data_IF_007764576568
#
_entry.id   IF_007764576568
#
_cell.length_a   1.000
_cell.length_b   1.000
_cell.length_c   1.000
_cell.angle_alpha   90.00
_cell.angle_beta   90.00
_cell.angle_gamma   90.00
#
_symmetry.space_group_name_H-M   'P 1'
#
loop_
_entity.id
_entity.type
_entity.pdbx_description
1 polymer ?
#
# COMPACT_ATOMS: atom_id res chain seq x y z
N UNK A 1 -16.95 17.56 8.41
CA UNK A 1 -18.02 16.82 8.35
C UNK A 1 -18.13 17.24 6.36
N UNK A 2 -18.29 16.33 5.28
CA UNK A 2 -18.30 17.18 4.10
C UNK A 2 -19.70 16.65 3.46
N UNK A 3 -20.54 17.66 2.93
CA UNK A 3 -21.93 17.75 1.54
C UNK A 3 -21.71 17.86 0.64
N UNK A 4 -22.00 16.74 -0.18
CA UNK A 4 -22.34 16.90 -1.62
C UNK A 4 -23.23 16.98 -2.29
N UNK A 5 -23.40 17.88 -2.96
CA UNK A 5 -24.86 18.46 -3.80
C UNK A 5 -24.68 18.07 -5.14
N UNK A 6 -25.89 17.66 -5.49
CA UNK A 6 -25.95 17.45 -6.84
C UNK A 6 -26.41 18.30 -8.07
N UNK A 7 -27.23 19.22 -7.51
CA UNK A 7 -28.00 20.34 -7.60
C UNK A 7 -28.13 21.92 -7.12
N UNK A 8 -28.02 22.54 -7.49
CA UNK A 8 -28.51 24.01 -6.83
C UNK A 8 -29.66 24.10 -5.89
N UNK A 9 -30.63 23.27 -6.45
CA UNK A 9 -31.78 23.46 -5.53
C UNK A 9 -31.93 22.49 -4.46
N UNK A 10 -30.42 21.67 -3.96
CA UNK A 10 -30.20 21.24 -2.84
C UNK A 10 -29.13 22.15 -1.78
N UNK A 11 -28.70 23.26 -2.85
CA UNK A 11 -27.52 23.73 -1.80
C UNK A 11 -28.08 24.37 -0.67
N UNK A 12 -29.20 25.17 -0.60
CA UNK A 12 -29.70 25.79 0.64
C UNK A 12 -30.05 24.63 2.04
N UNK A 13 -30.57 23.95 1.83
CA UNK A 13 -30.97 22.90 2.63
C UNK A 13 -29.20 22.29 3.16
N UNK A 14 -28.25 21.55 2.28
CA UNK A 14 -27.23 21.02 2.50
C UNK A 14 -26.50 22.41 3.61
N UNK A 15 -26.58 23.38 2.95
CA UNK A 15 -25.91 24.49 3.58
C UNK A 15 -26.08 24.77 5.10
N UNK A 16 -27.40 24.98 5.47
CA UNK A 16 -27.88 24.71 6.55
C UNK A 16 -27.77 23.63 7.53
N UNK A 17 -27.63 22.38 7.08
CA UNK A 17 -27.41 21.18 7.56
C UNK A 17 -25.78 21.16 7.97
N UNK A 18 -24.73 21.70 7.28
CA UNK A 18 -23.63 21.81 7.69
C UNK A 18 -23.35 22.77 8.83
N UNK A 19 -23.98 23.63 8.37
CA UNK A 19 -24.02 24.96 9.78
C UNK A 19 -24.13 24.24 10.99
N UNK A 20 -25.94 23.44 11.39
CA UNK A 20 -25.99 23.28 11.93
C UNK A 20 -25.12 22.10 12.56
N UNK A 21 -24.64 21.11 11.94
CA UNK A 21 -23.54 20.40 12.55
C UNK A 21 -22.39 20.99 12.91
N UNK A 22 -21.90 21.83 12.21
CA UNK A 22 -20.50 23.06 12.52
C UNK A 22 -20.54 23.13 13.98
N UNK A 23 -21.81 24.13 14.46
CA UNK A 23 -22.30 24.64 15.34
C UNK A 23 -21.92 23.19 16.80
N UNK A 24 -23.65 22.29 16.15
CA UNK A 24 -23.04 21.11 17.35
C UNK A 24 -21.47 20.46 17.83
N UNK A 25 -20.97 20.31 16.78
CA UNK A 25 -19.88 20.01 17.10
C UNK A 25 -18.51 20.37 17.01
N UNK A 26 -18.43 21.96 17.40
CA UNK A 26 -16.97 22.37 17.01
C UNK A 26 -17.44 24.10 17.99
N UNK A 27 -18.97 24.57 18.18
CA UNK A 27 -19.52 25.25 18.48
C UNK A 27 -19.15 26.82 17.59
N UNK A 28 -18.80 26.59 16.27
CA UNK A 28 -18.74 27.78 15.14
C UNK A 28 -19.41 26.93 14.27
N UNK A 29 -20.16 28.05 13.65
CA UNK A 29 -21.61 27.75 12.29
C UNK A 29 -20.26 27.93 10.80
N UNK A 30 -19.27 28.17 11.00
CA UNK A 30 -18.88 28.88 9.82
C UNK A 30 -18.10 27.23 8.60
N UNK A 31 -19.14 27.64 7.51
CA UNK A 31 -18.66 26.65 6.55
C UNK A 31 -18.00 27.17 5.65
N UNK A 32 -17.89 26.25 4.26
CA UNK A 32 -16.83 27.25 3.08
C UNK A 32 -17.56 26.32 1.44
N UNK A 33 -17.19 26.89 0.59
CA UNK A 33 -18.01 25.68 -0.13
C UNK A 33 -16.72 25.66 -1.10
N UNK A 34 -16.24 24.34 -1.95
CA UNK A 34 -15.20 23.57 -2.40
C UNK A 34 -16.23 23.47 -3.77
N UNK A 35 -14.90 23.40 -4.52
CA UNK A 35 -15.34 22.88 -6.56
C UNK A 35 -15.18 21.41 -6.12
N UNK A 36 -16.31 20.93 -6.74
CA UNK A 36 -16.31 19.18 -6.55
C UNK A 36 -15.38 18.89 -7.89
N UNK A 37 -14.26 17.91 -7.66
CA UNK A 37 -13.49 17.40 -8.71
C UNK A 37 -13.89 15.95 -9.20
N UNK A 38 -14.84 15.77 -10.52
CA UNK A 38 -15.33 14.74 -10.44
C UNK A 38 -14.50 13.68 -11.35
N UNK A 39 -14.18 12.40 -10.85
CA UNK A 39 -13.39 11.03 -10.77
C UNK A 39 -12.24 11.77 -10.72
N UNK A 40 -11.15 12.34 -9.98
CA UNK A 40 -10.23 12.80 -9.77
C UNK A 40 -8.67 11.39 -9.32
N UNK A 41 -7.17 11.90 -9.95
CA UNK A 41 -6.91 11.23 -9.45
C UNK A 41 -6.18 11.88 -8.10
N UNK A 42 -5.73 11.34 -7.40
CA UNK A 42 -4.94 11.93 -5.60
C UNK A 42 -4.00 11.41 -5.69
N UNK A 43 -2.87 13.20 -6.08
CA UNK A 43 -1.63 12.59 -6.68
C UNK A 43 -1.06 13.63 -5.67
N UNK A 44 0.20 13.21 -5.22
CA UNK A 44 1.08 13.92 -4.18
C UNK A 44 2.63 13.93 -4.24
N UNK A 45 3.22 15.38 -4.14
CA UNK A 45 4.04 15.78 -4.14
C UNK A 45 5.05 15.75 -3.17
N UNK A 46 6.51 14.93 -2.77
CA UNK A 46 7.40 14.78 -1.48
C UNK A 46 8.11 16.10 -1.80
N UNK A 47 8.22 16.80 -0.45
CA UNK A 47 8.86 17.94 -0.59
C UNK A 47 9.81 17.56 0.53
N UNK A 48 11.24 18.13 0.37
CA UNK A 48 11.86 18.69 1.74
C UNK A 48 12.57 20.11 1.59
N UNK A 49 12.42 20.54 2.99
CA UNK A 49 13.10 22.18 2.62
C UNK A 49 13.95 22.18 4.00
N UNK A 50 15.03 23.45 4.00
CA UNK A 50 15.82 23.00 4.92
C UNK A 50 15.81 24.60 5.29
N UNK A 51 15.92 25.07 6.54
CA UNK A 51 16.04 26.25 7.91
C UNK A 51 16.98 27.39 6.73
N UNK A 52 17.80 27.36 5.58
CA UNK A 52 18.63 28.21 4.74
C UNK A 52 17.89 28.64 3.51
N UNK A 53 16.19 28.20 3.24
CA UNK A 53 15.60 28.45 2.41
C UNK A 53 15.59 27.89 0.99
N UNK A 54 16.43 26.62 1.02
CA UNK A 54 16.43 25.53 0.03
C UNK A 54 15.59 24.77 -0.10
N UNK A 55 14.46 24.45 -0.94
CA UNK A 55 13.16 23.62 -1.36
C UNK A 55 13.36 22.93 -2.39
N UNK A 56 13.25 21.30 -2.37
CA UNK A 56 13.02 20.28 -3.67
C UNK A 56 12.25 19.77 -3.65
N UNK A 57 11.54 19.30 -4.54
CA UNK A 57 10.94 17.46 -4.45
C UNK A 57 11.21 16.62 -4.61
N UNK A 58 10.81 15.38 -4.42
CA UNK A 58 11.18 14.12 -4.51
C UNK A 58 10.20 13.48 -5.25
N UNK A 59 9.50 14.12 -6.14
CA UNK A 59 8.71 13.64 -7.29
C UNK A 59 7.11 13.14 -6.36
N UNK A 60 6.53 12.36 -7.14
CA UNK A 60 5.36 12.11 -7.19
C UNK A 60 4.85 10.78 -6.54
N UNK A 61 3.82 10.73 -6.06
CA UNK A 61 3.25 9.66 -5.41
C UNK A 61 1.68 9.63 -6.02
N UNK A 62 1.26 8.66 -6.56
CA UNK A 62 -0.19 8.09 -6.86
C UNK A 62 -0.80 7.53 -5.74
N UNK A 63 -1.62 8.13 -5.11
CA UNK A 63 -2.36 7.72 -4.48
C UNK A 63 -4.08 7.42 -4.15
N UNK A 64 -4.69 7.32 -5.41
CA UNK A 64 -5.80 7.04 -5.72
C UNK A 64 -6.83 6.27 -5.39
N UNK A 65 -6.28 5.14 -5.13
CA UNK A 65 -6.28 3.72 -4.67
C UNK A 65 -6.79 3.37 -3.01
N UNK A 66 -8.02 4.22 -2.80
CA UNK A 66 -8.55 4.94 -1.51
C UNK A 66 -9.91 4.07 -1.30
N UNK A 67 -10.12 4.25 0.48
CA UNK A 67 -11.71 3.41 0.74
C UNK A 67 -12.04 4.57 1.74
N UNK A 68 -13.17 5.56 1.37
CA UNK A 68 -13.48 6.34 2.60
C UNK A 68 -12.52 6.91 2.73
N UNK A 69 -11.71 7.87 1.78
CA UNK A 69 -10.66 9.06 1.60
C UNK A 69 -9.31 8.21 2.12
N UNK A 70 -9.15 6.67 3.07
CA UNK A 70 -8.03 6.23 3.57
C UNK A 70 -7.61 5.82 2.24
N UNK A 71 -6.05 5.57 2.11
CA UNK A 71 -5.06 4.81 1.29
C UNK A 71 -5.18 3.71 1.05
N UNK A 72 -4.89 2.76 0.40
CA UNK A 72 -4.62 1.50 0.25
C UNK A 72 -3.66 1.12 -0.36
N UNK A 73 -3.44 1.25 -1.58
CA UNK A 73 -2.18 1.48 -2.37
C UNK A 73 -1.96 2.46 -2.67
N UNK A 74 -0.36 2.56 -2.85
CA UNK A 74 0.40 3.53 -3.54
C UNK A 74 1.06 3.40 -4.29
N UNK A 75 1.48 4.19 -5.43
CA UNK A 75 2.53 3.60 -6.40
C UNK A 75 3.47 5.15 -6.78
N UNK A 76 4.71 5.21 -7.11
CA UNK A 76 5.68 6.07 -7.61
C UNK A 76 6.47 5.43 -9.22
N UNK A 77 6.40 5.87 -9.61
CA UNK A 77 5.61 7.19 -10.01
C UNK A 77 4.12 7.12 -10.48
N UNK A 78 3.68 7.77 -11.05
CA UNK A 78 2.23 7.99 -11.07
C UNK A 78 1.84 7.65 -12.91
N UNK A 79 0.79 6.40 -12.96
CA UNK A 79 1.15 5.99 -14.27
C UNK A 79 -0.06 6.59 -15.16
N UNK A 80 -0.58 7.75 -14.41
CA UNK A 80 -1.71 8.83 -15.57
C UNK A 80 -0.71 9.93 -15.80
N UNK A 81 0.53 10.55 -15.00
CA UNK A 81 1.11 11.62 -14.87
C UNK A 81 2.17 11.37 -16.21
N UNK A 82 2.03 12.61 -17.30
CA UNK A 82 3.24 13.14 -18.59
C UNK A 82 4.30 13.45 -17.37
N UNK A 83 5.48 13.47 -18.34
CA UNK A 83 6.61 14.08 -17.90
C UNK A 83 6.38 15.27 -17.88
N UNK A 84 5.59 16.35 -18.46
CA UNK A 84 5.77 17.58 -18.47
C UNK A 84 4.72 17.68 -17.67
N UNK A 85 3.75 17.03 -17.32
CA UNK A 85 2.39 18.01 -15.89
C UNK A 85 3.21 17.32 -15.05
N UNK A 86 3.93 16.57 -14.61
CA UNK A 86 5.14 15.79 -13.49
C UNK A 86 5.85 17.50 -13.23
N UNK A 87 6.71 17.37 -14.30
CA UNK A 87 7.63 18.92 -13.81
C UNK A 87 7.09 19.62 -13.46
N UNK A 88 5.70 20.05 -14.21
CA UNK A 88 5.02 21.67 -13.70
C UNK A 88 4.38 21.40 -12.04
N UNK A 89 3.56 20.32 -12.01
CA UNK A 89 3.31 19.97 -10.66
C UNK A 89 4.66 20.01 -9.87
N UNK A 90 5.42 19.42 -9.77
CA UNK A 90 6.46 19.63 -8.75
C UNK A 90 7.27 21.05 -8.22
N UNK A 91 6.93 22.11 -9.27
CA UNK A 91 7.56 23.41 -9.70
C UNK A 91 6.16 23.86 -8.64
N UNK A 92 5.61 23.44 -8.87
CA UNK A 92 3.85 24.41 -8.02
C UNK A 92 4.08 24.00 -6.27
N UNK A 93 4.46 22.02 -6.39
CA UNK A 93 4.55 22.10 -5.46
C UNK A 93 5.62 22.65 -3.68
N UNK A 94 6.75 22.65 -5.26
CA UNK A 94 7.93 23.79 -4.32
C UNK A 94 7.77 24.93 -3.99
N UNK A 95 6.89 25.90 -5.14
CA UNK A 95 6.59 27.28 -4.74
C UNK A 95 6.12 27.12 -3.81
N UNK A 96 5.14 26.49 -3.44
CA UNK A 96 4.41 26.64 -2.43
C UNK A 96 4.39 26.09 -1.37
N UNK A 97 5.42 25.34 -1.20
CA UNK A 97 6.19 25.48 0.18
C UNK A 97 7.29 26.58 0.36
N UNK A 98 8.28 26.74 -0.20
CA UNK A 98 8.69 28.43 -0.38
C UNK A 98 7.69 29.21 0.23
N UNK A 99 6.63 29.84 -0.45
CA UNK A 99 5.94 31.24 -0.11
C UNK A 99 5.34 30.98 1.86
N UNK A 100 5.65 30.28 2.19
CA UNK A 100 5.50 29.33 3.58
C UNK A 100 7.10 29.16 4.53
N UNK A 101 7.87 29.61 3.80
CA UNK A 101 8.85 29.48 4.35
C UNK A 101 9.09 28.23 5.07
N UNK A 102 8.86 26.94 4.38
CA UNK A 102 8.20 25.82 5.22
C UNK A 102 9.99 25.02 5.57
N UNK A 103 10.17 24.17 6.34
CA UNK A 103 11.10 23.41 6.54
C UNK A 103 11.18 22.08 7.18
N UNK A 104 11.99 21.06 6.48
CA UNK A 104 11.56 19.80 7.31
C UNK A 104 11.13 18.79 6.01
N UNK A 105 10.55 17.75 6.18
CA UNK A 105 9.65 16.42 5.17
C UNK A 105 8.13 16.99 5.46
N UNK A 106 7.73 17.40 3.92
CA UNK A 106 6.48 17.57 4.11
C UNK A 106 5.82 17.03 2.69
N UNK A 107 4.51 17.18 2.45
CA UNK A 107 4.18 16.81 1.29
C UNK A 107 2.94 17.87 0.88
N UNK A 108 2.81 17.95 -0.50
CA UNK A 108 1.36 18.70 -1.44
C UNK A 108 0.93 17.63 -1.90
N UNK A 109 -0.40 17.86 -1.64
CA UNK A 109 -1.06 16.75 -2.29
C UNK A 109 -2.03 17.79 -3.59
N UNK A 110 -2.66 17.23 -4.36
CA UNK A 110 -3.75 17.38 -5.21
C UNK A 110 -4.41 16.68 -5.88
N UNK A 111 -5.74 17.30 -6.72
CA UNK A 111 -6.53 16.82 -7.30
C UNK A 111 -6.14 16.84 -8.82
N UNK A 112 -6.37 16.00 -9.52
CA UNK A 112 -6.20 15.60 -11.02
C UNK A 112 -7.35 15.19 -11.77
N UNK A 113 -7.80 16.10 -12.28
CA UNK A 113 -9.14 15.87 -13.08
C UNK A 113 -8.80 14.58 -14.30
N UNK A 114 -9.93 14.46 -15.02
CA UNK A 114 -9.74 13.45 -16.37
C UNK A 114 -9.07 14.25 -17.32
N UNK A 115 -8.87 16.08 -17.37
CA UNK A 115 -8.36 16.59 -18.68
C UNK A 115 -6.85 16.90 -18.34
N UNK A 116 -6.29 16.57 -17.27
CA UNK A 116 -5.40 16.57 -16.54
C UNK A 116 -4.87 17.91 -16.00
N UNK A 117 -6.17 18.89 -15.51
CA UNK A 117 -6.19 20.02 -14.91
C UNK A 117 -6.01 19.44 -12.86
N UNK A 118 -4.85 19.84 -12.17
CA UNK A 118 -4.69 20.07 -11.26
C UNK A 118 -4.80 20.75 -10.49
N UNK A 119 -5.85 20.41 -9.24
CA UNK A 119 -5.55 21.64 -7.98
C UNK A 119 -5.46 21.16 -6.44
N UNK A 120 -4.56 22.29 -6.02
CA UNK A 120 -4.04 22.32 -4.91
C UNK A 120 -5.15 21.67 -3.93
N UNK A 121 -5.00 20.69 -3.24
CA UNK A 121 -5.94 20.15 -1.74
C UNK A 121 -5.15 20.69 -0.38
N UNK A 122 -3.91 20.09 -0.02
CA UNK A 122 -3.52 20.33 0.99
C UNK A 122 -2.47 20.17 1.23
N UNK A 123 -1.59 20.61 2.50
CA UNK A 123 0.32 20.53 2.70
C UNK A 123 -0.05 19.82 3.89
N UNK A 124 0.66 18.25 4.22
CA UNK A 124 0.90 17.41 5.48
C UNK A 124 2.44 18.20 5.51
N UNK A 125 2.51 18.56 6.67
CA UNK A 125 3.46 19.40 7.36
C UNK A 125 3.70 18.00 7.87
N UNK A 126 4.34 17.20 7.65
CA UNK A 126 4.95 15.97 8.01
C UNK A 126 4.97 14.75 7.50
N UNK A 127 6.28 13.34 8.15
CA UNK A 127 6.35 12.50 7.30
C UNK A 127 4.92 11.72 7.25
N UNK A 128 4.97 11.28 5.80
CA UNK A 128 3.55 10.60 5.36
C UNK A 128 3.69 9.03 5.75
N UNK A 129 2.65 8.10 5.29
CA UNK A 129 2.73 6.61 5.80
C UNK A 129 3.23 6.13 4.19
N UNK A 130 3.15 6.81 3.06
CA UNK A 130 3.76 6.19 1.80
C UNK A 130 5.49 6.82 1.27
N UNK A 131 5.88 7.35 2.46
CA UNK A 131 7.35 8.09 1.92
C UNK A 131 8.09 6.26 1.48
N UNK A 132 7.93 5.73 1.81
CA UNK A 132 8.77 4.56 1.56
C UNK A 132 8.96 4.31 -0.34
N UNK A 133 7.73 4.52 -0.99
CA UNK A 133 7.72 4.40 -2.43
C UNK A 133 8.66 5.52 -2.95
N UNK A 134 8.58 6.96 -2.70
CA UNK A 134 9.56 7.91 -2.73
C UNK A 134 10.87 7.48 -2.69
N UNK A 135 11.41 7.07 -1.46
CA UNK A 135 12.89 6.44 -0.58
C UNK A 135 13.40 5.16 -1.92
N UNK A 136 12.44 4.04 -2.48
CA UNK A 136 12.75 3.42 -3.32
C UNK A 136 13.31 3.80 -4.78
N UNK A 137 12.37 5.06 -5.12
CA UNK A 137 12.49 5.33 -6.58
C UNK A 137 13.54 6.43 -6.76
N UNK A 138 13.47 6.77 -5.45
CA UNK A 138 14.80 8.30 -5.65
C UNK A 138 16.14 7.98 -5.12
N UNK A 139 16.24 6.81 -3.71
CA UNK A 139 17.29 6.37 -3.42
C UNK A 139 17.81 7.43 -2.35
N UNK A 140 16.48 8.24 -1.58
CA UNK A 140 16.96 9.10 -0.68
C UNK A 140 15.99 8.61 0.83
N UNK A 141 16.81 8.46 1.82
CA UNK A 141 16.57 8.11 3.01
C UNK A 141 15.65 9.45 3.96
N UNK A 142 14.64 9.86 3.47
CA UNK A 142 13.98 11.06 4.01
C UNK A 142 13.81 11.11 5.55
N UNK A 143 13.92 9.92 6.70
CA UNK A 143 13.96 10.15 7.88
C UNK A 143 15.09 10.79 8.34
N UNK A 144 16.43 10.11 7.63
CA UNK A 144 17.84 10.87 7.68
C UNK A 144 17.90 12.54 7.29
N UNK A 145 17.43 12.65 6.18
CA UNK A 145 17.12 14.17 5.78
C UNK A 145 16.48 15.36 6.84
N UNK A 146 15.11 14.17 7.13
CA UNK A 146 14.24 15.45 8.34
C UNK A 146 15.47 15.56 9.15
N UNK A 147 16.24 14.61 9.91
CA UNK A 147 17.28 14.79 11.10
C UNK A 147 18.45 15.58 11.28
N UNK A 148 18.85 15.55 9.75
CA UNK A 148 20.25 16.50 9.13
C UNK A 148 19.07 18.04 9.50
N UNK A 149 18.01 18.27 8.50
CA UNK A 149 17.37 19.46 8.71
C UNK A 149 17.16 20.18 10.06
N UNK A 150 16.92 18.91 10.75
CA UNK A 150 16.00 19.64 11.89
C UNK A 150 18.05 19.94 13.57
N UNK A 151 19.03 19.58 12.48
CA UNK A 151 20.33 19.47 13.22
C UNK A 151 20.57 21.08 12.57
N UNK A 152 19.72 21.85 11.75
CA UNK A 152 20.38 22.87 11.17
C UNK A 152 21.20 23.05 9.92
N UNK A 153 21.38 21.58 9.17
CA UNK A 153 22.31 21.15 7.76
C UNK A 153 21.78 21.67 6.49
N UNK A 154 22.27 22.41 5.93
CA UNK A 154 22.17 22.76 4.38
C UNK A 154 22.19 21.24 4.03
N UNK A 155 20.51 21.80 2.90
CA UNK A 155 20.32 20.68 1.97
C UNK A 155 21.15 20.37 0.92
N UNK A 156 21.57 19.08 0.85
CA UNK A 156 22.40 19.08 0.68
C UNK A 156 22.55 18.31 -1.17
N UNK A 157 21.24 17.88 -1.41
CA UNK A 157 20.22 17.45 -2.93
C UNK A 157 19.75 18.64 -3.65
N UNK A 158 20.23 18.54 -4.68
CA UNK A 158 20.00 19.37 -5.56
C UNK A 158 19.14 18.58 -6.97
N UNK A 159 17.92 19.40 -6.98
CA UNK A 159 16.77 19.03 -7.67
C UNK A 159 17.25 18.61 -9.30
N UNK A 160 18.23 19.34 -9.77
CA UNK A 160 18.73 18.45 -11.14
C UNK A 160 19.82 17.27 -11.16
N UNK A 161 20.41 16.88 -9.70
CA UNK A 161 21.06 15.78 -9.37
C UNK A 161 19.75 14.65 -9.32
N UNK A 162 18.49 14.97 -8.66
CA UNK A 162 17.77 13.68 -8.58
C UNK A 162 16.77 13.38 -9.83
N UNK A 163 16.68 12.14 -9.48
CA UNK A 163 15.63 10.83 -10.76
C UNK A 163 15.18 10.32 -10.26
N UNK A 164 14.12 9.77 -10.89
CA UNK A 164 12.93 8.19 -10.41
C UNK A 164 13.62 7.28 -11.36
N UNK A 165 14.22 6.29 -10.49
CA UNK A 165 14.65 5.41 -11.12
C UNK A 165 13.51 4.10 -10.80
N UNK A 166 13.08 3.19 -12.07
CA UNK A 166 12.01 2.31 -11.34
C UNK A 166 10.28 2.46 -11.29
N UNK A 167 10.13 1.87 -10.58
CA UNK A 167 8.74 1.72 -10.15
C UNK A 167 8.53 1.27 -8.60
N UNK A 168 7.45 1.98 -7.57
CA UNK A 168 7.66 0.93 -6.26
C UNK A 168 6.01 1.22 -5.79
N UNK A 169 5.76 0.24 -5.43
CA UNK A 169 4.43 0.10 -5.18
C UNK A 169 4.32 -0.83 -3.48
N UNK A 170 3.15 0.25 -2.71
CA UNK A 170 3.15 -0.21 -1.54
C UNK A 170 1.94 -0.24 -1.41
N UNK A 171 1.97 -1.31 -0.54
CA UNK A 171 0.45 -2.03 0.39
C UNK A 171 0.41 -1.65 1.55
N UNK A 172 -0.60 -1.21 2.11
CA UNK A 172 -1.04 -0.93 3.66
C UNK A 172 -1.81 -2.26 4.55
N UNK A 173 -1.14 -2.83 5.13
CA UNK A 173 -1.48 -4.16 5.62
C UNK A 173 -1.91 -4.25 6.92
N UNK A 174 -3.52 -4.59 6.89
CA UNK A 174 -4.32 -3.48 7.97
C UNK A 174 -4.67 -5.37 8.59
N UNK A 175 -5.13 -5.23 9.59
CA UNK A 175 -5.88 -6.00 10.87
C UNK A 175 -7.39 -6.06 10.81
N UNK A 176 -8.09 -6.01 9.02
CA UNK A 176 -9.78 -5.97 9.10
C UNK A 176 -9.88 -7.26 8.19
N UNK A 177 -11.66 -7.43 8.85
CA UNK A 177 -12.43 -8.56 7.72
C UNK A 177 -12.98 -7.63 6.61
N UNK A 178 -12.42 -8.06 5.85
CA UNK A 178 -13.03 -6.99 4.25
C UNK A 178 -14.07 -7.66 4.04
N UNK A 179 -14.58 -8.83 4.33
CA UNK A 179 -15.68 -9.32 4.14
C UNK A 179 -16.95 -9.25 4.82
N UNK A 180 -16.88 -8.50 5.69
CA UNK A 180 -17.36 -7.52 6.90
C UNK A 180 -17.16 -6.30 6.91
N UNK A 181 -17.56 -5.62 5.87
CA UNK A 181 -17.41 -3.90 5.59
C UNK A 181 -15.98 -3.73 6.31
N UNK A 182 -15.04 -4.35 6.46
CA UNK A 182 -13.79 -3.91 6.71
C UNK A 182 -13.41 -3.70 8.15
N UNK A 183 -14.52 -4.63 9.12
CA UNK A 183 -14.16 -3.94 10.62
C UNK A 183 -13.30 -4.72 10.99
N UNK A 184 -12.39 -3.91 12.02
CA UNK A 184 -11.24 -4.24 12.59
C UNK A 184 -11.31 -6.06 13.55
N UNK A 185 -9.99 -6.10 12.93
CA UNK A 185 -9.83 -7.26 13.81
C UNK A 185 -8.99 -7.98 14.63
N UNK A 186 -9.44 -7.44 16.03
CA UNK A 186 -8.03 -7.21 16.88
C UNK A 186 -7.97 -8.61 17.37
N UNK A 187 -6.64 -8.99 17.98
CA UNK A 187 -6.46 -10.40 18.46
C UNK A 187 -5.41 -10.89 18.14
N UNK A 188 -4.82 -11.93 18.28
CA UNK A 188 -3.11 -12.77 18.70
C UNK A 188 -2.75 -13.06 17.06
N UNK A 189 -1.37 -12.29 17.07
CA UNK A 189 -0.50 -13.10 16.31
C UNK A 189 -0.33 -14.79 16.22
N UNK A 190 -0.55 -15.38 15.86
CA UNK A 190 -0.66 -17.00 15.62
C UNK A 190 0.86 -17.12 14.98
N UNK A 191 0.35 -16.62 13.61
CA UNK A 191 1.89 -17.11 12.82
C UNK A 191 2.07 -16.19 11.63
N UNK A 192 3.46 -15.99 11.90
CA UNK A 192 3.85 -14.50 10.77
C UNK A 192 5.02 -14.83 9.54
N UNK A 193 4.49 -14.34 8.45
CA UNK A 193 5.95 -15.05 7.26
C UNK A 193 6.05 -13.65 6.73
N UNK A 194 6.91 -13.02 6.92
CA UNK A 194 7.25 -11.85 5.87
C UNK A 194 8.13 -12.14 5.02
N UNK A 195 7.87 -11.70 3.58
CA UNK A 195 8.11 -12.10 2.53
C UNK A 195 9.59 -11.41 2.37
N UNK A 196 10.42 -11.75 1.43
CA UNK A 196 11.54 -11.02 1.53
C UNK A 196 12.52 -11.09 -0.36
N UNK A 197 13.22 -10.49 0.09
CA UNK A 197 13.99 -10.94 -1.53
C UNK A 197 14.53 -9.42 -2.09
N UNK A 198 15.19 -9.51 -3.16
CA UNK A 198 15.53 -7.83 -3.96
C UNK A 198 14.43 -7.25 -4.15
N UNK A 199 14.35 -6.16 -3.72
CA UNK A 199 13.13 -5.14 -3.76
C UNK A 199 11.86 -5.32 -3.27
N UNK A 200 12.19 -5.99 -2.34
CA UNK A 200 11.18 -6.34 -1.15
C UNK A 200 11.50 -5.79 0.02
N UNK A 201 10.62 -4.46 0.28
CA UNK A 201 10.96 -3.60 1.88
C UNK A 201 9.79 -4.47 2.99
N UNK A 202 9.63 -4.62 3.75
CA UNK A 202 8.58 -4.81 4.72
C UNK A 202 8.68 -3.59 6.27
N UNK A 203 8.09 -2.23 6.49
CA UNK A 203 8.05 -1.56 7.79
C UNK A 203 7.17 -2.19 8.57
N UNK A 204 7.35 -2.67 9.25
CA UNK A 204 6.76 -3.36 10.64
C UNK A 204 6.72 -3.32 11.64
N UNK A 205 6.19 -3.49 12.34
CA UNK A 205 5.97 -3.78 14.49
C UNK A 205 5.66 -4.71 15.01
N UNK A 206 5.33 -5.97 14.38
CA UNK A 206 4.29 -6.62 14.72
C UNK A 206 5.41 -7.97 14.94
N UNK A 207 4.77 -8.83 15.86
CA UNK A 207 6.05 -10.50 15.47
C UNK A 207 4.76 -11.55 16.16
N UNK A 208 5.47 -12.80 15.83
CA UNK A 208 4.17 -13.85 16.10
C UNK A 208 4.19 -13.71 17.86
N UNK A 209 2.86 -13.76 18.36
CA UNK A 209 2.36 -13.59 19.81
C UNK A 209 2.02 -12.25 20.27
N UNK A 210 2.27 -10.97 18.97
CA UNK A 210 1.44 -9.68 19.55
C UNK A 210 0.26 -9.66 19.25
N UNK A 211 -0.36 -8.70 20.30
CA UNK A 211 -1.30 -8.51 20.32
C UNK A 211 -2.17 -6.89 19.59
N UNK A 212 -2.92 -7.33 18.42
CA UNK A 212 -3.47 -6.11 17.69
C UNK A 212 -4.34 -5.61 18.57
N UNK A 213 -4.71 -4.40 19.51
CA UNK A 213 -5.00 -3.92 20.37
C UNK A 213 -6.48 -2.98 18.97
N UNK A 214 -7.51 -2.75 20.24
CA UNK A 214 -8.76 -1.79 19.47
C UNK A 214 -8.50 -0.57 19.19
N UNK A 215 -7.68 0.02 19.83
CA UNK A 215 -7.76 1.34 20.39
C UNK A 215 -6.73 2.43 19.60
N UNK A 216 -6.14 1.71 18.57
CA UNK A 216 -5.24 2.01 17.59
C UNK A 216 -5.45 1.70 15.91
N UNK A 217 -5.00 2.52 14.92
CA UNK A 217 -5.38 2.36 13.42
C UNK A 217 -4.67 0.73 13.34
N UNK A 218 -5.82 -0.08 12.77
CA UNK A 218 -5.65 -1.52 12.45
C UNK A 218 -4.55 -2.31 11.40
N UNK A 219 -3.56 -0.99 10.90
CA UNK A 219 -2.44 -1.03 10.26
C UNK A 219 -1.40 -1.91 10.66
N UNK A 220 -0.91 -3.12 10.27
CA UNK A 220 0.20 -3.42 11.28
C UNK A 220 1.42 -3.80 10.04
N UNK A 221 1.42 -3.37 9.35
CA UNK A 221 2.79 -2.73 8.24
C UNK A 221 2.33 -2.58 6.92
N UNK A 222 3.30 -2.28 6.12
CA UNK A 222 3.36 -1.23 4.90
C UNK A 222 4.59 -2.56 3.97
N UNK A 223 4.02 -3.25 3.12
CA UNK A 223 4.74 -4.07 2.03
C UNK A 223 4.94 -3.34 0.96
N UNK A 224 6.47 -2.95 1.06
CA UNK A 224 6.99 -2.25 -0.75
C UNK A 224 7.85 -3.09 -1.45
N UNK A 225 7.44 -3.06 -2.56
CA UNK A 225 8.53 -3.64 -3.30
C UNK A 225 8.71 -2.45 -4.40
N UNK A 226 9.85 -2.53 -5.00
CA UNK A 226 10.49 -1.92 -6.32
C UNK A 226 10.60 -2.93 -7.26
N UNK A 227 10.89 -2.35 -8.89
CA UNK A 227 11.17 -3.00 -9.82
C UNK A 227 11.88 -1.97 -10.93
N UNK A 228 12.65 -2.69 -11.88
CA UNK A 228 12.46 -1.46 -12.85
C UNK A 228 11.44 -0.90 -13.28
N UNK A 229 10.08 -1.69 -13.92
CA UNK A 229 9.08 -1.15 -14.39
C UNK A 229 7.86 -1.34 -13.76
N UNK A 230 6.72 -0.99 -13.86
CA UNK A 230 5.73 -1.20 -12.95
C UNK A 230 5.31 -2.57 -12.93
N UNK A 231 5.12 -3.24 -14.46
CA UNK A 231 4.75 -4.93 -14.64
C UNK A 231 5.33 -5.20 -13.67
N UNK A 232 7.06 -5.20 -13.86
CA UNK A 232 7.67 -6.41 -12.61
C UNK A 232 7.29 -6.09 -11.16
N UNK A 233 6.77 -4.53 -11.21
CA UNK A 233 6.25 -4.29 -9.51
C UNK A 233 5.35 -5.12 -9.76
N UNK A 234 4.29 -5.29 -10.69
CA UNK A 234 3.10 -5.29 -9.77
C UNK A 234 3.30 -7.01 -9.67
N UNK A 235 4.02 -7.64 -10.67
CA UNK A 235 4.29 -9.04 -10.91
C UNK A 235 5.19 -9.40 -9.22
N UNK A 236 5.91 -8.36 -8.97
CA UNK A 236 6.72 -8.58 -7.28
C UNK A 236 5.57 -8.44 -6.42
N UNK A 237 5.08 -7.91 -6.49
CA UNK A 237 3.58 -7.46 -5.38
C UNK A 237 3.00 -8.55 -5.48
N UNK A 238 2.50 -9.17 -6.75
CA UNK A 238 1.47 -10.77 -6.57
C UNK A 238 2.45 -11.48 -5.63
N UNK A 239 3.76 -11.76 -6.07
CA UNK A 239 4.61 -12.69 -5.30
C UNK A 239 4.22 -12.45 -4.22
N UNK A 240 4.46 -11.57 -3.43
CA UNK A 240 5.25 -11.27 -1.79
C UNK A 240 3.97 -11.33 -0.97
N UNK A 241 2.83 -10.49 -1.97
CA UNK A 241 1.08 -10.45 -1.24
C UNK A 241 0.99 -11.99 -1.09
N UNK A 242 1.08 -13.40 -2.19
CA UNK A 242 0.95 -14.74 -1.69
C UNK A 242 1.82 -15.15 -0.58
N UNK A 243 3.20 -14.74 -1.07
CA UNK A 243 4.00 -15.55 0.46
C UNK A 243 3.78 -14.82 2.12
N UNK A 244 3.63 -13.98 2.01
CA UNK A 244 2.91 -13.26 3.24
C UNK A 244 1.55 -13.84 3.89
N UNK A 245 2.41 -14.33 5.12
CA UNK A 245 0.91 -14.86 5.70
C UNK A 245 0.99 -14.71 7.48
N UNK A 246 -0.30 -14.08 7.65
CA UNK A 246 -0.59 -13.59 9.32
C UNK A 246 -2.16 -14.47 9.76
N UNK A 247 -1.78 -15.41 10.55
CA UNK A 247 -2.96 -16.57 11.45
C UNK A 247 -2.89 -15.39 12.74
N UNK A 248 -4.38 -16.10 12.73
CA UNK A 248 -4.90 -15.66 14.16
C UNK A 248 -6.16 -14.37 13.96
N UNK A 249 -6.04 -13.88 13.29
CA UNK A 249 -6.67 -12.82 13.46
C UNK A 249 -6.99 -12.09 11.51
N UNK A 250 -8.11 -11.88 11.26
CA UNK A 250 -8.39 -11.52 9.72
C UNK A 250 -7.63 -10.06 9.32
N UNK A 251 -7.27 -10.39 8.09
CA UNK A 251 -6.15 -9.29 7.39
C UNK A 251 -6.88 -9.09 6.31
N UNK A 252 -6.53 -7.59 5.13
CA UNK A 252 -6.98 -7.33 4.12
C UNK A 252 -6.28 -8.00 3.26
N UNK A 253 -4.81 -8.81 3.33
CA UNK A 253 -4.07 -9.43 2.18
C UNK A 253 -4.88 -9.99 1.30
N UNK A 254 -5.49 -10.90 1.54
CA UNK A 254 -6.68 -11.53 0.19
C UNK A 254 -7.59 -9.87 -0.54
N UNK A 255 -7.82 -9.37 -0.10
CA UNK A 255 -8.29 -7.63 -1.03
C UNK A 255 -7.14 -7.24 -1.89
N UNK A 256 -6.00 -7.16 -0.86
CA UNK A 256 -4.99 -6.54 -1.89
C UNK A 256 -4.01 -7.58 -3.25
N UNK A 257 -4.29 -8.91 -2.68
CA UNK A 257 -4.26 -10.03 -4.06
C UNK A 257 -5.21 -9.51 -4.89
N UNK A 258 -6.66 -9.37 -4.71
CA UNK A 258 -7.58 -8.79 -6.05
C UNK A 258 -7.15 -7.26 -6.13
N UNK A 259 -6.76 -6.27 -5.72
CA UNK A 259 -6.19 -5.33 -6.94
C UNK A 259 -5.45 -5.26 -7.53
N UNK A 260 -4.32 -6.10 -7.22
CA UNK A 260 -3.21 -6.32 -7.99
C UNK A 260 -3.42 -7.59 -9.60
N UNK A 261 -4.96 -7.67 -9.24
CA UNK A 261 -5.25 -8.38 -10.87
C UNK A 261 -5.90 -7.73 -11.26
N UNK A 262 -6.78 -6.53 -10.92
CA UNK A 262 -7.74 -6.13 -11.25
C UNK A 262 -7.30 -5.18 -12.45
N UNK A 263 -7.81 -5.59 -13.90
CA UNK A 263 -7.63 -5.07 -14.84
C UNK A 263 -6.94 -3.55 -14.92
N UNK A 264 -7.95 -2.65 -14.31
CA UNK A 264 -8.14 -1.43 -14.46
C UNK A 264 -6.16 -1.09 -13.51
N UNK A 265 -6.26 -1.56 -12.63
CA UNK A 265 -5.06 -1.48 -12.06
C UNK A 265 -3.78 -1.45 -12.80
N UNK A 266 -3.88 -2.97 -13.24
CA UNK A 266 -2.78 -3.61 -14.58
C UNK A 266 -2.45 -2.25 -15.33
N UNK A 267 -3.39 -1.94 -15.64
CA UNK A 267 -3.51 -1.30 -16.83
C UNK A 267 -2.89 0.45 -16.85
N UNK A 268 -3.20 0.62 -15.41
CA UNK A 268 -2.84 2.14 -14.72
C UNK A 268 -3.76 3.08 -14.92
N UNK A 269 -5.35 2.55 -15.59
CA UNK A 269 -6.41 3.68 -15.38
C UNK A 269 -7.27 3.48 -14.83
N UNK A 270 -6.78 4.09 -13.36
CA UNK A 270 -7.73 4.10 -11.89
C UNK A 270 -7.58 5.48 -11.75
N UNK A 271 -9.00 6.02 -11.00
CA UNK A 271 -9.00 7.39 -10.02
C UNK A 271 -9.48 6.53 -8.48
N UNK A 272 -9.89 7.68 -7.72
CA UNK A 272 -10.49 7.84 -6.23
C UNK A 272 -11.33 6.77 -6.39
N UNK A 273 -12.03 6.54 -7.72
CA UNK A 273 -13.72 5.93 -7.49
C UNK A 273 -12.92 3.86 -7.80
N UNK A 274 -11.78 3.85 -7.93
CA UNK A 274 -11.34 2.68 -8.39
C UNK A 274 -11.75 1.43 -7.60
N UNK A 275 -12.03 1.53 -6.16
CA UNK A 275 -12.74 0.53 -5.28
C UNK A 275 -14.14 0.82 -5.25
N UNK A 276 -14.97 2.01 -5.52
CA UNK A 276 -16.19 1.70 -5.71
C UNK A 276 -16.84 0.60 -7.33
N UNK A 277 -15.85 1.15 -8.09
CA UNK A 277 -16.17 0.93 -9.68
C UNK A 277 -15.92 -0.49 -9.81
N UNK A 278 -15.13 -1.10 -8.78
CA UNK A 278 -14.41 -2.54 -9.05
C UNK A 278 -14.85 -3.09 -7.85
N UNK A 279 -16.25 -3.00 -7.02
CA UNK A 279 -16.18 -3.44 -5.68
C UNK A 279 -16.75 -4.88 -6.20
N UNK A 280 -17.19 -5.03 -7.12
CA UNK A 280 -18.29 -6.88 -6.96
C UNK A 280 -16.47 -7.66 -7.01
N UNK A 281 -15.62 -7.33 -7.62
CA UNK A 281 -14.62 -8.31 -8.15
C UNK A 281 -13.69 -8.45 -6.85
N UNK A 282 -13.91 -6.98 -6.18
CA UNK A 282 -13.20 -6.88 -4.83
C UNK A 282 -13.55 -7.75 -4.06
N UNK A 283 -14.61 -7.48 -3.61
CA UNK A 283 -15.46 -7.93 -2.45
C UNK A 283 -16.30 -9.28 -2.59
N UNK A 284 -16.10 -9.88 -3.85
CA UNK A 284 -16.20 -11.02 -4.31
C UNK A 284 -15.52 -12.36 -3.71
N UNK A 285 -15.52 -12.81 -2.36
CA UNK A 285 -15.05 -13.83 -1.58
C UNK A 285 -14.81 -14.82 -2.89
N UNK A 286 -13.88 -15.84 -2.97
CA UNK A 286 -13.59 -16.91 -4.05
C UNK A 286 -15.16 -17.52 -4.07
N UNK A 287 -15.90 -16.93 -5.21
CA UNK A 287 -17.27 -17.31 -5.11
C UNK A 287 -17.22 -18.48 -6.19
N UNK A 288 -17.21 -19.99 -5.37
CA UNK A 288 -18.24 -21.14 -5.83
C UNK A 288 -17.04 -21.88 -4.06
N UNK A 289 -18.32 -21.80 -3.77
CA UNK A 289 -17.77 -22.74 -2.67
C UNK A 289 -18.11 -23.74 -3.25
N UNK A 290 -18.77 -23.99 -4.34
CA UNK A 290 -18.33 -26.03 -4.97
C UNK A 290 -17.47 -26.12 -5.63
N UNK A 291 -16.49 -24.77 -6.33
CA UNK A 291 -15.24 -25.50 -6.46
C UNK A 291 -14.37 -25.73 -5.95
N UNK A 292 -14.18 -24.89 -4.52
CA UNK A 292 -13.85 -24.84 -3.28
C UNK A 292 -13.52 -26.15 -2.78
N UNK A 293 -15.18 -26.87 -2.74
CA UNK A 293 -15.16 -27.85 -2.30
C UNK A 293 -14.88 -28.96 -2.74
N UNK A 294 -15.11 -28.77 -4.44
CA UNK A 294 -14.28 -29.93 -5.34
C UNK A 294 -12.89 -30.31 -5.12
N UNK A 295 -12.00 -29.18 -5.24
CA UNK A 295 -10.57 -28.61 -5.24
C UNK A 295 -10.53 -29.40 -3.55
N UNK A 296 -11.59 -28.83 -2.55
CA UNK A 296 -10.56 -29.55 -1.53
C UNK A 296 -10.82 -31.20 -1.39
N UNK A 297 -11.77 -31.76 -2.15
CA UNK A 297 -12.12 -33.07 -2.06
C UNK A 297 -11.31 -33.95 -3.53
N UNK A 298 -10.97 -33.49 -4.17
CA UNK A 298 -10.11 -33.39 -4.98
C UNK A 298 -8.70 -33.73 -4.26
N UNK A 299 -8.00 -32.78 -3.47
CA UNK A 299 -6.97 -32.26 -2.62
C UNK A 299 -7.00 -33.88 -1.38
N UNK A 300 -7.99 -33.81 -1.02
CA UNK A 300 -8.42 -35.05 0.32
C UNK A 300 -7.92 -36.83 -0.34
N UNK A 301 -8.35 -36.50 -1.55
CA UNK A 301 -8.55 -38.03 -2.13
C UNK A 301 -7.14 -38.08 -3.11
N UNK A 302 -6.61 -37.18 -3.27
CA UNK A 302 -4.73 -37.15 -3.58
C UNK A 302 -4.01 -37.60 -2.59
N UNK A 303 -4.38 -36.42 -1.56
CA UNK A 303 -3.76 -37.37 0.20
C UNK A 303 -4.25 -38.95 0.34
N UNK A 304 -5.26 -39.25 -0.01
CA UNK A 304 -5.64 -40.43 0.68
C UNK A 304 -5.20 -41.68 -0.25
N UNK A 305 -4.80 -41.56 -1.30
CA UNK A 305 -3.76 -42.55 -2.08
C UNK A 305 -2.37 -42.23 -2.22
N UNK A 306 -2.26 -41.25 -1.92
CA UNK A 306 -0.71 -41.22 -1.65
C UNK A 306 -0.29 -41.49 -0.09
N UNK A 307 -1.26 -41.83 0.95
CA UNK A 307 -1.13 -42.29 2.55
C UNK A 307 -1.80 -44.13 1.97
N UNK A 308 -2.33 -44.21 1.21
CA UNK A 308 -2.67 -45.45 0.59
C UNK A 308 -1.24 -46.29 0.65
N UNK A 309 -0.58 -45.55 -1.08
CA UNK A 309 0.88 -45.78 -1.27
C UNK A 309 1.80 -46.31 -0.27
N UNK A 310 1.77 -45.34 0.72
CA UNK A 310 2.96 -45.32 2.10
C UNK A 310 2.83 -46.41 2.62
N UNK A 311 1.56 -46.83 2.72
CA UNK A 311 0.95 -47.58 4.11
C UNK A 311 1.09 -49.28 3.47
N UNK A 312 1.62 -49.52 1.76
CA UNK A 312 1.74 -50.19 1.39
C UNK A 312 3.28 -51.03 1.94
N UNK A 313 3.68 -51.05 2.87
CA UNK A 313 4.49 -51.57 3.40
C UNK A 313 5.55 -52.18 2.60
N UNK A 314 6.90 -51.72 2.06
CA UNK A 314 7.61 -52.71 1.42
C UNK A 314 8.20 -53.97 2.25
N UNK A 315 7.86 -54.85 1.83
CA UNK A 315 7.74 -56.43 1.91
C UNK A 315 9.30 -56.21 1.68
N UNK A 316 10.20 -56.11 2.98
CA UNK A 316 11.11 -56.36 3.29
C UNK A 316 11.75 -57.96 2.57
N UNK A 317 12.42 -57.46 1.14
CA UNK A 317 13.26 -58.44 0.06
C UNK A 317 14.28 -57.13 -0.80
N UNK A 318 15.62 -57.44 -0.01
CA UNK A 318 16.44 -56.81 -0.67
C UNK A 318 16.67 -55.50 0.24
N UNK A 319 17.82 -55.94 1.31
CA UNK A 319 18.75 -54.23 1.52
C UNK A 319 19.36 -53.87 0.22
N UNK A 320 19.29 -53.09 -0.48
CA UNK A 320 19.98 -52.46 -1.35
C UNK A 320 21.59 -52.10 -0.12
N UNK A 321 22.75 -52.21 -0.73
CA UNK A 321 24.04 -52.16 -0.28
C UNK A 321 24.03 -50.05 -0.22
N UNK A 322 23.86 -50.13 1.28
CA UNK A 322 23.71 -48.27 1.57
C UNK A 322 25.11 -47.56 0.36
N UNK A 323 24.41 -47.17 -0.29
CA UNK A 323 25.62 -46.34 -1.19
C UNK A 323 26.93 -45.48 -0.43
N UNK A 324 28.46 -46.31 -0.85
CA UNK A 324 29.20 -45.21 0.07
C UNK A 324 29.34 -44.20 0.45
N UNK A 325 28.42 -43.36 -0.53
CA UNK A 325 28.14 -41.77 -0.05
C UNK A 325 27.56 -41.06 0.81
N UNK A 326 26.18 -42.06 0.97
CA UNK A 326 25.30 -41.84 2.18
C UNK A 326 26.23 -42.82 3.61
N UNK A 327 26.88 -43.58 3.50
CA UNK A 327 27.79 -43.98 4.62
C UNK A 327 28.43 -43.57 4.86
N UNK A 328 29.40 -42.57 4.06
CA UNK A 328 30.39 -41.37 4.66
C UNK A 328 29.20 -40.49 5.02
N UNK A 329 28.25 -40.05 4.43
CA UNK A 329 26.87 -38.91 4.75
C UNK A 329 26.53 -39.07 6.28
N UNK A 330 26.48 -40.14 6.59
CA UNK A 330 25.91 -40.98 7.72
C UNK A 330 27.06 -40.82 8.98
N UNK A 331 28.49 -40.85 8.51
CA UNK A 331 29.66 -41.12 9.83
C UNK A 331 29.86 -39.73 10.13
N UNK A 332 29.82 -38.79 8.85
CA UNK A 332 29.90 -37.04 9.21
C UNK A 332 29.19 -36.57 9.52
N UNK A 333 28.09 -36.92 9.83
CA UNK A 333 27.09 -35.94 10.54
C UNK A 333 26.44 -35.55 9.83
N UNK A 334 26.29 -35.54 8.35
CA UNK A 334 26.19 -34.39 7.30
C UNK A 334 24.45 -34.60 7.15
N UNK A 335 23.97 -35.99 7.12
CA UNK A 335 22.62 -36.75 6.39
C UNK A 335 22.07 -36.94 7.93
N UNK A 336 20.79 -36.19 8.39
CA UNK A 336 20.11 -36.90 9.02
C UNK A 336 18.86 -37.59 8.94
N UNK A 337 19.03 -38.96 9.42
CA UNK A 337 18.02 -39.75 9.39
C UNK A 337 16.74 -39.27 9.42
#
# INVERSE_FOLDING_TARGET
MCIRDSSEDEVVEAYNTARSESMSSFGDDTVYLEKFVEEPHHIEFQILGDNHGNVIHLFDRECSVQRRNQKIVEESPSPFLTPELRQEMGEKAVAAARAVNYSGAGTIEFLVDKNRNFYFLEMNTRLQVEHPITEEVVGVDLVKEQIRIANDEVLHLKQEELYQRGHAIECRICAEDTENNFMPSPGIIKQLTEPNGIGVRIDSYVYEGYEIPVFYDPMIGKLIVWATTRQYAIERMRRVLYEYKITGLKTNLSYLKRIMHTPDFVKGEYNTLFIEKNSRMLLRGNGNNEEIENMAMIASYIDYLMNLEENKSPQLSDARPISRWREFGLQKGVLRI
#
